data_IF_955856448132
#
_entry.id   IF_955856448132
#
_cell.length_a   1.000
_cell.length_b   1.000
_cell.length_c   1.000
_cell.angle_alpha   90.00
_cell.angle_beta   90.00
_cell.angle_gamma   90.00
#
_symmetry.space_group_name_H-M   'P 1'
#
loop_
_entity.id
_entity.type
_entity.pdbx_description
1 polymer ?
#
# COMPACT_ATOMS: atom_id res chain seq x y z
N UNK A 1 0.43 16.76 -3.24
CA UNK A 1 1.53 16.47 -3.91
C UNK A 1 1.56 16.18 -5.34
N UNK A 2 2.34 16.39 -6.04
CA UNK A 2 2.63 15.65 -7.54
C UNK A 2 3.14 14.20 -7.72
N UNK A 3 2.82 13.38 -7.93
CA UNK A 3 3.08 11.85 -7.65
C UNK A 3 3.62 11.91 -9.11
N UNK A 4 4.02 12.68 -10.05
CA UNK A 4 5.04 12.65 -11.18
C UNK A 4 6.50 12.86 -10.79
N UNK A 5 6.92 13.87 -10.23
CA UNK A 5 8.03 14.35 -10.17
C UNK A 5 8.18 13.54 -8.43
N UNK A 6 7.56 13.05 -7.94
CA UNK A 6 8.20 12.05 -6.96
C UNK A 6 8.12 10.83 -7.55
N UNK A 7 7.63 10.02 -8.75
CA UNK A 7 8.13 8.94 -8.93
C UNK A 7 9.57 9.45 -10.15
N UNK A 8 9.57 9.96 -11.05
CA UNK A 8 10.76 10.74 -12.01
C UNK A 8 12.08 11.07 -10.67
N UNK A 9 11.99 11.34 -9.29
CA UNK A 9 12.85 11.19 -8.64
C UNK A 9 13.46 10.30 -8.11
N UNK A 10 12.42 9.24 -8.08
CA UNK A 10 13.14 8.01 -7.21
C UNK A 10 13.33 6.65 -8.66
N UNK A 11 12.99 7.46 -9.51
CA UNK A 11 13.11 5.96 -10.90
C UNK A 11 12.27 5.45 -10.50
N UNK A 12 11.07 4.88 -10.45
CA UNK A 12 9.92 4.63 -10.31
C UNK A 12 9.40 4.05 -11.20
N UNK A 13 9.26 2.49 -11.71
CA UNK A 13 8.76 1.84 -13.08
C UNK A 13 7.38 1.70 -12.74
N UNK A 14 6.75 2.56 -11.42
CA UNK A 14 5.06 1.89 -10.89
C UNK A 14 4.64 3.44 -10.98
N UNK A 15 3.05 3.11 -11.08
CA UNK A 15 2.43 4.54 -10.81
C UNK A 15 2.40 5.18 -8.95
N UNK A 16 2.55 6.24 -8.77
CA UNK A 16 2.27 6.57 -7.79
C UNK A 16 0.93 7.11 -7.35
N UNK A 17 0.01 7.19 -6.97
CA UNK A 17 -1.13 7.61 -7.16
C UNK A 17 -1.87 8.81 -5.56
N UNK A 18 -1.83 10.03 -5.73
CA UNK A 18 -2.37 10.48 -4.61
C UNK A 18 -4.25 10.24 -4.27
N UNK A 19 -4.28 10.35 -2.34
CA UNK A 19 -5.48 9.98 -1.99
C UNK A 19 -5.83 11.26 -0.95
N UNK A 20 -5.78 12.24 -1.69
CA UNK A 20 -5.94 13.59 -0.78
C UNK A 20 -7.20 13.39 0.27
N UNK A 21 -8.08 12.99 -0.03
CA UNK A 21 -9.78 12.91 1.34
C UNK A 21 -9.15 11.50 1.91
N UNK A 22 -8.33 10.50 2.14
CA UNK A 22 -8.28 9.70 2.10
C UNK A 22 -9.07 8.37 2.11
N UNK A 23 -9.48 8.85 0.44
CA UNK A 23 -10.83 8.05 0.40
C UNK A 23 -10.39 6.74 0.17
N UNK A 24 -9.56 6.25 -0.43
CA UNK A 24 -9.11 4.91 -0.59
C UNK A 24 -8.58 4.13 0.83
N UNK A 25 -7.98 4.64 1.81
CA UNK A 25 -6.91 4.24 2.52
C UNK A 25 -8.32 4.47 3.25
N UNK A 26 -8.78 4.87 3.85
CA UNK A 26 -10.29 4.73 4.19
C UNK A 26 -11.14 3.41 4.04
N UNK A 27 -11.38 3.10 2.73
CA UNK A 27 -12.33 2.05 1.95
C UNK A 27 -11.37 0.49 2.63
N UNK A 28 -10.48 0.44 2.22
CA UNK A 28 -9.51 -0.42 2.81
C UNK A 28 -9.19 -0.36 4.02
N UNK A 29 -9.70 -0.27 5.21
CA UNK A 29 -9.10 0.11 6.71
C UNK A 29 -8.34 0.18 7.24
N UNK A 30 -7.17 1.48 6.17
CA UNK A 30 -5.63 1.51 6.74
C UNK A 30 -5.41 2.88 7.62
N UNK A 31 -6.52 3.31 7.37
CA UNK A 31 -6.12 4.65 7.90
C UNK A 31 -6.39 5.14 9.40
N UNK A 32 -5.56 6.01 9.83
CA UNK A 32 -4.91 6.59 11.20
C UNK A 32 -5.07 5.43 12.02
N UNK A 33 -4.92 4.30 11.64
CA UNK A 33 -4.86 2.88 12.93
C UNK A 33 -3.78 3.59 13.98
N UNK A 34 -2.41 4.48 13.55
CA UNK A 34 -1.57 4.69 14.81
C UNK A 34 -1.48 6.14 15.06
N UNK A 35 -2.85 6.81 14.26
CA UNK A 35 -2.92 8.12 15.49
C UNK A 35 -2.43 9.48 14.85
N UNK A 36 -1.78 9.22 13.50
CA UNK A 36 -0.92 9.49 12.75
C UNK A 36 -1.37 10.50 12.01
N UNK A 37 -2.61 10.13 11.44
CA UNK A 37 -3.46 11.16 10.33
C UNK A 37 -3.48 10.80 8.50
N UNK A 38 -2.45 9.53 8.96
CA UNK A 38 -2.16 8.91 7.79
C UNK A 38 -2.60 7.44 7.31
N UNK A 39 -2.05 6.98 6.09
CA UNK A 39 -1.96 5.69 6.35
C UNK A 39 -1.38 4.82 6.87
N UNK A 40 -1.40 3.94 7.54
CA UNK A 40 -0.83 2.88 8.12
C UNK A 40 0.20 2.02 7.40
N UNK A 41 1.49 2.06 7.46
CA UNK A 41 1.99 1.16 6.54
C UNK A 41 1.60 -0.26 5.88
N UNK A 42 1.30 -0.18 5.14
CA UNK A 42 0.17 -1.89 4.60
C UNK A 42 1.06 -1.93 3.21
N UNK A 43 0.52 -3.46 2.67
CA UNK A 43 0.72 -4.25 1.58
C UNK A 43 -1.15 -4.90 1.14
N UNK A 44 -1.27 -5.08 -0.25
CA UNK A 44 -2.51 -5.79 -0.51
C UNK A 44 -1.85 -6.19 -1.67
N UNK A 45 -2.29 -7.81 -1.60
CA UNK A 45 -1.94 -8.32 -2.98
C UNK A 45 -3.39 -8.75 -3.53
N UNK A 46 -3.91 -8.25 -5.15
CA UNK A 46 -5.36 -8.33 -5.03
C UNK A 46 -4.97 -9.27 -6.47
N UNK A 47 -5.94 -10.10 -6.81
CA UNK A 47 -6.18 -11.42 -7.81
C UNK A 47 -6.58 -10.88 -9.62
N UNK A 48 -6.84 -11.46 -9.92
CA UNK A 48 -7.52 -11.00 -11.37
C UNK A 48 -8.92 -10.68 -11.15
N UNK A 49 -9.72 -11.76 -10.23
CA UNK A 49 -10.60 -11.38 -9.45
C UNK A 49 -11.52 -10.10 -8.85
N UNK A 50 -10.20 -9.38 -8.77
CA UNK A 50 -10.41 -7.44 -7.96
C UNK A 50 -10.50 -8.47 -6.44
N UNK A 51 -10.30 -9.18 -5.85
CA UNK A 51 -10.03 -9.69 -4.57
C UNK A 51 -8.67 -9.50 -3.58
N UNK A 52 -9.19 -9.11 -2.12
CA UNK A 52 -7.41 -8.85 -1.79
C UNK A 52 -7.18 -10.31 -1.41
N UNK A 53 -6.43 -11.31 -1.64
CA UNK A 53 -5.73 -12.51 -1.56
C UNK A 53 -4.81 -12.77 -0.37
N UNK A 54 -4.58 -11.87 -0.03
CA UNK A 54 -3.34 -11.16 0.88
C UNK A 54 -3.16 -9.91 1.01
N UNK A 55 -2.97 -9.58 2.58
CA UNK A 55 -3.03 -8.40 2.96
C UNK A 55 -1.60 -8.45 3.89
N UNK A 56 -1.02 -7.15 4.15
CA UNK A 56 0.08 -7.41 5.39
C UNK A 56 -0.59 -5.68 5.77
N UNK A 57 -0.70 -5.26 7.31
CA UNK A 57 -0.98 -3.58 8.29
C UNK A 57 0.25 -4.11 9.13
N UNK A 58 0.93 -3.19 8.73
CA UNK A 58 2.06 -2.58 9.88
C UNK A 58 1.76 -2.23 11.11
N UNK A 59 2.08 -2.71 12.81
CA UNK A 59 1.84 -2.32 14.12
C UNK A 59 2.46 -0.86 14.20
N UNK A 60 3.27 -0.41 13.60
CA UNK A 60 3.96 1.37 13.94
C UNK A 60 4.29 1.73 12.60
N UNK A 61 4.61 2.68 13.11
CA UNK A 61 5.55 3.42 11.70
C UNK A 61 6.48 3.14 11.31
N UNK A 62 7.18 2.18 11.64
CA UNK A 62 8.88 1.37 10.94
C UNK A 62 8.38 0.01 10.34
N UNK A 63 7.26 -0.50 10.47
CA UNK A 63 6.82 -1.83 10.34
C UNK A 63 6.03 -2.05 8.72
N UNK A 64 6.97 -2.94 8.57
CA UNK A 64 6.47 -3.00 6.73
C UNK A 64 6.76 -5.03 6.38
N UNK A 65 5.42 -5.06 5.68
CA UNK A 65 5.54 -6.38 4.86
C UNK A 65 7.29 -7.16 4.63
N UNK A 66 7.92 -7.77 4.70
CA UNK A 66 8.98 -8.49 4.30
C UNK A 66 9.02 -8.54 3.16
N UNK A 67 9.86 -8.42 1.53
CA UNK A 67 9.79 -8.87 0.71
C UNK A 67 9.90 -10.32 0.11
N UNK A 68 10.00 -11.15 1.10
CA UNK A 68 9.90 -13.06 1.08
C UNK A 68 8.58 -13.02 1.19
N UNK A 69 7.66 -12.26 2.23
CA UNK A 69 6.75 -12.68 2.40
C UNK A 69 5.53 -12.15 1.06
N UNK A 70 5.34 -10.87 0.76
CA UNK A 70 5.13 -9.98 -0.42
C UNK A 70 5.14 -11.40 -1.60
N UNK A 71 6.46 -12.13 -1.72
CA UNK A 71 6.97 -12.31 -3.07
C UNK A 71 6.01 -14.31 -2.83
N UNK A 72 6.11 -14.57 -2.01
CA UNK A 72 5.58 -15.87 -0.97
C UNK A 72 4.27 -15.75 -1.50
N UNK A 73 3.22 -14.70 -1.55
CA UNK A 73 1.59 -14.80 -1.66
C UNK A 73 1.40 -14.35 -3.01
N UNK A 74 2.40 -13.87 -3.74
CA UNK A 74 1.88 -13.38 -4.94
C UNK A 74 1.34 -14.74 -5.78
N UNK A 75 0.02 -14.68 -6.24
CA UNK A 75 -0.91 -16.10 -6.68
C UNK A 75 -0.36 -16.80 -8.04
N UNK A 76 -0.07 -17.60 -8.66
CA UNK A 76 0.90 -18.30 -9.62
C UNK A 76 -0.43 -18.20 -10.78
N UNK A 77 -0.25 -17.84 -11.42
CA UNK A 77 -0.93 -17.98 -12.86
C UNK A 77 -1.15 -18.87 -13.59
#
# INVERSE_FOLDING_TARGET
>A
YDTTTLSLALDLDYSVLSDPDAYVTKKYGVFNLLGDGVATPSVFIIDDNKTVVWSYIGDNISDRAELKDILSNIPAN
#
